data_IF_586780215649
#
_entry.id   IF_586780215649
#
_cell.length_a   1.000
_cell.length_b   1.000
_cell.length_c   1.000
_cell.angle_alpha   90.00
_cell.angle_beta   90.00
_cell.angle_gamma   90.00
#
_symmetry.space_group_name_H-M   'P 1'
#
loop_
_entity.id
_entity.type
_entity.pdbx_description
1 polymer ?
#
# COMPACT_ATOMS: atom_id res chain seq x y z
N UNK A 1 12.00 33.19 -2.04
CA UNK A 1 10.99 32.47 -3.45
C UNK A 1 10.99 30.78 -3.45
N UNK A 2 10.29 30.56 -2.97
CA UNK A 2 9.75 28.62 -2.79
C UNK A 2 10.62 27.99 -3.76
N UNK A 3 11.50 27.10 -3.44
CA UNK A 3 12.37 26.18 -4.12
C UNK A 3 11.79 24.73 -4.47
N UNK A 4 11.57 24.32 -3.08
CA UNK A 4 11.18 23.08 -3.07
C UNK A 4 9.95 22.85 -2.19
N UNK A 5 9.59 22.05 -2.42
CA UNK A 5 8.20 21.28 -2.07
C UNK A 5 8.38 19.88 -1.63
N UNK A 6 7.96 19.44 -0.47
CA UNK A 6 7.95 17.76 -0.28
C UNK A 6 6.49 17.43 0.11
N UNK A 7 6.53 16.14 -0.04
CA UNK A 7 4.83 15.68 -0.59
C UNK A 7 5.00 14.44 0.53
N UNK A 8 4.18 13.89 1.46
CA UNK A 8 3.83 12.61 1.40
C UNK A 8 2.77 12.03 0.67
N UNK A 9 2.83 10.78 0.04
CA UNK A 9 2.10 10.34 -0.71
C UNK A 9 0.75 9.42 -0.71
N UNK A 10 0.77 8.68 0.67
CA UNK A 10 -0.49 7.82 1.03
C UNK A 10 -1.35 9.14 2.09
N UNK A 11 -2.96 8.73 1.03
CA UNK A 11 -3.76 10.08 1.70
C UNK A 11 -3.22 11.05 1.56
N UNK A 12 -2.56 11.73 0.97
CA UNK A 12 -2.12 13.24 0.82
C UNK A 12 -2.40 13.24 -0.92
N UNK A 13 -1.53 12.76 -1.97
CA UNK A 13 -1.89 12.82 -3.31
C UNK A 13 -2.94 12.08 -4.07
N UNK A 14 -3.10 11.21 -3.10
CA UNK A 14 -3.85 10.13 -3.73
C UNK A 14 -5.27 9.76 -2.17
N UNK A 15 -6.22 9.26 -2.01
CA UNK A 15 -6.66 8.15 -0.74
C UNK A 15 -6.46 7.08 -1.09
N UNK A 16 -5.48 6.69 0.35
CA UNK A 16 -5.32 5.37 0.55
C UNK A 16 -6.23 4.25 1.27
N UNK A 17 -6.35 5.05 2.38
CA UNK A 17 -7.22 4.31 3.26
C UNK A 17 -8.63 3.89 2.78
N UNK A 18 -9.01 4.52 2.09
CA UNK A 18 -10.38 4.03 1.41
C UNK A 18 -10.41 2.52 0.40
N UNK A 19 -9.45 2.68 -0.39
CA UNK A 19 -8.30 1.85 -1.02
C UNK A 19 -7.95 0.56 -0.31
N UNK A 20 -7.57 0.46 0.92
CA UNK A 20 -6.69 -0.71 1.81
C UNK A 20 -7.94 -1.40 2.16
N UNK A 21 -9.14 -0.46 2.75
CA UNK A 21 -9.94 -1.56 3.35
C UNK A 21 -10.74 -1.90 1.73
N UNK A 22 -11.05 -2.08 1.01
CA UNK A 22 -11.69 -2.21 -0.17
C UNK A 22 -10.56 -3.95 -0.91
N UNK A 23 -8.96 -3.31 -0.36
CA UNK A 23 -8.12 -4.01 -1.22
C UNK A 23 -8.53 -5.13 0.21
N UNK A 24 -8.38 -5.19 1.59
CA UNK A 24 -8.58 -6.07 2.09
C UNK A 24 -9.86 -7.24 2.31
N UNK A 25 -10.88 -6.12 1.81
CA UNK A 25 -11.80 -7.25 1.16
C UNK A 25 -12.03 -7.81 0.45
N UNK A 26 -11.00 -7.43 -0.61
CA UNK A 26 -10.80 -8.62 -2.34
C UNK A 26 -10.06 -9.50 -1.22
N UNK A 27 -8.76 -9.88 -0.89
CA UNK A 27 -8.14 -10.89 -0.24
C UNK A 27 -9.04 -11.68 0.80
N UNK A 28 -10.02 -11.20 1.04
CA UNK A 28 -10.71 -11.87 2.22
C UNK A 28 -11.67 -13.07 1.63
N UNK A 29 -12.08 -12.23 -0.23
CA UNK A 29 -13.57 -13.27 -0.89
C UNK A 29 -11.88 -14.14 -1.85
N UNK A 30 -11.08 -13.84 -1.80
CA UNK A 30 -10.25 -14.62 -2.83
C UNK A 30 -9.76 -15.52 -1.69
N UNK A 31 -9.28 -15.24 -0.74
CA UNK A 31 -8.55 -16.72 0.67
C UNK A 31 -10.24 -17.25 1.10
N UNK A 32 -11.29 -16.89 1.77
CA UNK A 32 -11.84 -17.76 1.30
C UNK A 32 -12.77 -18.58 0.68
N UNK A 33 -12.66 -18.03 -0.63
CA UNK A 33 -13.18 -19.12 -1.81
C UNK A 33 -11.76 -20.12 -1.76
N UNK A 34 -10.82 -19.83 -2.14
CA UNK A 34 -10.19 -20.96 -2.40
C UNK A 34 -9.51 -21.53 -0.47
N UNK A 35 -9.77 -21.17 0.11
CA UNK A 35 -9.89 -22.33 1.17
C UNK A 35 -10.86 -22.84 1.67
N UNK A 36 -12.27 -22.40 1.32
CA UNK A 36 -13.66 -23.25 1.92
C UNK A 36 -13.67 -22.50 3.26
N UNK A 37 -13.39 -21.09 3.74
CA UNK A 37 -13.53 -20.55 4.84
C UNK A 37 -14.88 -19.27 5.04
N UNK A 38 -15.16 -18.97 6.03
CA UNK A 38 -16.17 -18.12 6.19
C UNK A 38 -15.66 -16.89 6.56
N UNK A 39 -16.01 -15.50 6.25
CA UNK A 39 -15.39 -14.18 6.34
C UNK A 39 -14.46 -13.83 7.72
N UNK A 40 -15.72 -14.05 9.01
CA UNK A 40 -15.24 -13.92 9.84
C UNK A 40 -13.54 -14.55 10.18
N UNK A 41 -13.60 -15.88 9.93
CA UNK A 41 -12.43 -16.75 10.14
C UNK A 41 -11.16 -15.94 9.43
N UNK A 42 -11.14 -15.71 8.33
CA UNK A 42 -10.33 -14.89 7.61
C UNK A 42 -10.04 -13.30 8.94
N UNK A 43 -11.17 -12.60 8.87
CA UNK A 43 -10.76 -11.17 9.73
C UNK A 43 -10.29 -11.52 10.86
N UNK A 44 -10.44 -12.37 11.36
CA UNK A 44 -9.95 -12.74 12.87
C UNK A 44 -8.72 -13.18 12.64
N UNK A 45 -8.60 -14.23 11.86
CA UNK A 45 -6.98 -14.34 11.60
C UNK A 45 -6.01 -13.28 10.73
N UNK A 46 -6.16 -12.43 10.16
CA UNK A 46 -5.86 -11.29 9.64
C UNK A 46 -5.63 -10.45 10.78
N UNK A 47 -6.66 -10.18 11.22
CA UNK A 47 -6.55 -9.05 12.40
C UNK A 47 -5.13 -9.43 13.69
N UNK A 48 -5.27 -10.74 13.75
CA UNK A 48 -4.09 -11.44 14.49
C UNK A 48 -2.93 -11.32 13.97
N UNK A 49 -2.63 -11.36 12.68
CA UNK A 49 -1.41 -11.82 12.03
C UNK A 49 -1.11 -9.99 11.89
N UNK A 50 -1.90 -9.08 11.83
CA UNK A 50 -1.36 -7.80 12.11
C UNK A 50 -0.97 -7.54 13.29
N UNK A 51 -1.76 -7.90 14.49
CA UNK A 51 -0.66 -7.71 15.88
C UNK A 51 0.48 -8.23 15.77
N UNK A 52 0.69 -9.08 15.59
CA UNK A 52 1.74 -10.30 15.98
C UNK A 52 2.61 -9.91 15.02
N UNK A 53 2.67 -9.48 13.69
CA UNK A 53 3.72 -8.87 13.11
C UNK A 53 3.98 -7.43 13.73
N UNK A 54 3.21 -6.29 14.48
CA UNK A 54 3.53 -5.53 15.24
C UNK A 54 4.47 -5.49 16.12
N UNK A 55 3.96 -6.56 16.88
CA UNK A 55 4.55 -7.28 18.46
C UNK A 55 5.76 -7.73 18.52
N UNK A 56 6.13 -8.68 17.31
CA UNK A 56 7.31 -9.17 16.72
C UNK A 56 8.43 -7.95 16.21
N UNK A 57 8.29 -7.14 15.24
CA UNK A 57 8.88 -6.03 14.69
C UNK A 57 9.23 -4.62 15.22
N UNK A 58 7.90 -4.28 16.04
CA UNK A 58 8.45 -3.13 16.54
C UNK A 58 7.16 -2.26 15.88
N UNK A 59 7.32 -0.66 15.57
CA UNK A 59 7.04 0.41 15.14
C UNK A 59 8.76 0.59 13.73
N UNK A 60 8.20 -0.24 12.82
CA UNK A 60 9.40 0.14 11.37
C UNK A 60 8.81 -0.44 10.38
N UNK A 61 9.17 -0.23 9.27
CA UNK A 61 8.45 -0.39 7.86
C UNK A 61 8.27 -1.67 7.51
N UNK A 62 9.16 -2.64 8.02
CA UNK A 62 9.02 -3.75 8.22
C UNK A 62 7.36 -4.45 8.73
N UNK A 63 7.14 -3.81 10.05
CA UNK A 63 5.53 -4.21 10.32
C UNK A 63 4.60 -3.53 9.83
N UNK A 64 4.71 -2.74 8.42
CA UNK A 64 3.41 -3.32 7.65
C UNK A 64 3.77 -3.52 6.27
N UNK A 65 4.42 -4.69 6.07
CA UNK A 65 4.63 -5.40 4.97
C UNK A 65 3.43 -6.24 4.84
N UNK A 66 2.83 -6.04 3.65
CA UNK A 66 1.38 -6.62 3.27
C UNK A 66 1.47 -8.56 2.95
N UNK A 67 2.93 -8.69 2.49
CA UNK A 67 3.09 -10.33 2.02
C UNK A 67 3.33 -11.29 3.80
N UNK A 68 4.08 -10.42 4.71
CA UNK A 68 3.79 -10.84 5.95
C UNK A 68 2.57 -10.95 6.73
N UNK A 69 1.63 -10.00 6.35
CA UNK A 69 0.29 -10.17 7.12
C UNK A 69 -0.58 -11.41 6.38
N UNK A 70 -0.21 -11.15 4.95
CA UNK A 70 -0.67 -12.64 4.18
C UNK A 70 -0.28 -14.01 5.07
N UNK A 71 1.23 -14.02 4.91
CA UNK A 71 1.78 -15.13 5.69
C UNK A 71 1.09 -15.70 7.19
N UNK A 72 1.55 -14.54 7.48
CA UNK A 72 0.85 -14.83 9.08
C UNK A 72 -0.72 -15.35 9.28
N UNK A 73 -1.36 -14.64 8.50
CA UNK A 73 -2.63 -14.98 8.43
C UNK A 73 -2.96 -16.66 8.15
N UNK A 74 -2.11 -17.06 6.90
CA UNK A 74 -2.55 -18.51 7.19
C UNK A 74 -2.13 -18.81 7.85
N UNK A 75 -0.59 -18.94 8.54
CA UNK A 75 -0.30 -19.69 9.46
C UNK A 75 -1.22 -19.70 11.13
N UNK A 76 -1.81 -18.36 11.00
CA UNK A 76 -2.93 -18.78 12.03
C UNK A 76 -4.14 -19.23 11.55
N UNK A 77 -4.60 -19.55 10.63
CA UNK A 77 -5.56 -20.55 10.15
C UNK A 77 -4.64 -22.00 10.14
N UNK A 78 -4.00 -22.16 10.34
CA UNK A 78 -3.64 -23.45 10.44
C UNK A 78 -3.22 -24.17 9.06
N UNK A 79 -2.57 -23.35 7.68
CA UNK A 79 -2.60 -23.31 6.59
C UNK A 79 -0.84 -23.09 6.28
N UNK A 80 -0.89 -24.25 5.06
CA UNK A 80 0.43 -23.48 4.83
C UNK A 80 0.80 -21.92 4.14
N UNK A 81 1.67 -21.36 4.75
CA UNK A 81 1.61 -20.01 4.21
C UNK A 81 2.38 -20.11 2.96
N UNK A 82 3.13 -20.98 2.40
CA UNK A 82 3.30 -20.32 1.03
C UNK A 82 2.30 -21.20 -0.56
N UNK A 83 1.29 -21.33 0.24
CA UNK A 83 -0.09 -21.96 -0.90
C UNK A 83 -0.80 -20.97 -1.51
N UNK A 84 -0.73 -19.64 -0.93
CA UNK A 84 -1.45 -18.95 -1.42
C UNK A 84 -1.04 -17.23 -1.01
N UNK A 85 0.13 -17.28 -0.21
CA UNK A 85 0.28 -15.96 0.31
C UNK A 85 0.65 -15.03 -0.91
N UNK A 86 1.43 -15.12 -1.76
CA UNK A 86 1.91 -14.06 -2.74
C UNK A 86 1.06 -13.95 -3.31
N UNK A 87 -0.23 -14.77 -3.98
CA UNK A 87 -1.58 -14.60 -4.73
C UNK A 87 -2.28 -13.59 -3.55
N UNK A 88 -2.58 -13.80 -2.23
CA UNK A 88 -3.04 -13.02 -1.32
C UNK A 88 -2.60 -11.08 -1.86
N UNK A 89 -1.36 -11.01 -1.45
CA UNK A 89 -0.45 -10.52 -1.67
C UNK A 89 -0.61 -9.00 -3.16
N UNK A 90 -0.68 -9.76 -4.36
CA UNK A 90 -0.57 -9.68 -5.38
C UNK A 90 -2.22 -9.14 -5.68
N UNK A 91 -2.96 -10.28 -5.14
CA UNK A 91 -4.55 -9.72 -5.43
C UNK A 91 -5.13 -8.36 -4.74
N UNK A 92 -4.35 -8.16 -3.35
CA UNK A 92 -4.11 -6.57 -2.73
C UNK A 92 -3.98 -5.39 -4.04
N UNK A 93 -2.66 -5.57 -3.80
CA UNK A 93 -1.77 -4.58 -4.14
C UNK A 93 -1.82 -4.37 -5.92
N UNK A 94 -2.60 -5.34 -6.72
CA UNK A 94 -3.33 -5.05 -7.74
C UNK A 94 -4.67 -4.22 -8.24
N UNK A 95 -5.64 -4.39 -6.94
CA UNK A 95 -6.63 -3.65 -6.76
C UNK A 95 -6.45 -2.44 -6.09
N UNK A 96 -5.34 -2.37 -5.28
CA UNK A 96 -5.08 -1.09 -5.24
C UNK A 96 -4.58 -0.20 -6.19
N UNK A 97 -3.69 -0.60 -7.21
CA UNK A 97 -3.02 0.10 -8.41
C UNK A 97 -4.06 0.60 -9.45
N UNK A 98 -4.82 -0.84 -9.45
CA UNK A 98 -5.80 -0.56 -10.81
C UNK A 98 -7.15 0.80 -10.12
N UNK A 99 -7.39 0.73 -8.96
CA UNK A 99 -8.49 1.94 -8.26
C UNK A 99 -7.59 3.43 -8.01
N UNK A 100 -6.36 3.23 -8.17
CA UNK A 100 -5.68 4.31 -7.53
C UNK A 100 -5.98 5.81 -8.72
N UNK A 101 -6.35 7.30 -8.00
CA UNK A 101 -6.22 8.03 -8.59
C UNK A 101 -5.98 9.15 -7.69
N UNK A 102 -5.15 10.24 -8.41
CA UNK A 102 -4.68 11.46 -7.61
C UNK A 102 -6.25 12.43 -6.89
N UNK A 103 -6.11 12.77 -5.83
CA UNK A 103 -6.75 13.53 -5.42
C UNK A 103 -6.94 14.58 -6.59
N UNK A 104 -8.12 15.72 -6.08
CA UNK A 104 -8.23 16.91 -6.98
C UNK A 104 -7.33 17.82 -6.66
N UNK A 105 -6.90 18.51 -7.90
CA UNK A 105 -5.54 19.80 -7.70
C UNK A 105 -4.15 19.33 -8.10
N UNK A 106 -4.14 18.20 -7.40
CA UNK A 106 -2.92 17.62 -7.26
C UNK A 106 -2.22 17.63 -9.09
N UNK A 107 -2.79 17.40 -9.96
CA UNK A 107 -2.00 17.31 -11.52
C UNK A 107 -1.57 18.98 -11.11
N UNK A 108 -2.85 19.37 -10.86
CA UNK A 108 -2.64 21.24 -11.21
C UNK A 108 -1.45 21.61 -10.76
N UNK A 109 -0.88 20.90 -9.68
CA UNK A 109 0.06 21.70 -8.55
C UNK A 109 1.10 21.16 -8.84
N UNK A 110 1.51 19.98 -9.26
CA UNK A 110 2.67 19.24 -9.74
C UNK A 110 3.33 20.21 -11.33
N UNK A 111 1.92 20.22 -11.83
CA UNK A 111 1.98 21.24 -13.18
C UNK A 111 2.67 22.76 -12.54
N UNK A 112 2.20 23.22 -12.29
CA UNK A 112 2.25 24.61 -11.20
C UNK A 112 3.61 24.52 -10.80
N UNK A 113 4.18 23.35 -10.36
CA UNK A 113 5.60 23.33 -9.58
C UNK A 113 6.90 23.40 -10.73
N UNK A 114 6.25 22.51 -11.80
CA UNK A 114 7.39 22.42 -12.78
C UNK A 114 7.52 23.45 -13.58
N UNK A 115 6.48 24.48 -13.83
CA UNK A 115 6.00 25.47 -14.61
C UNK A 115 6.87 26.52 -14.03
N UNK A 116 6.96 26.61 -12.49
CA UNK A 116 8.06 27.53 -11.51
C UNK A 116 9.31 27.39 -11.22
N UNK A 117 9.71 26.30 -11.86
CA UNK A 117 11.01 25.72 -11.51
C UNK A 117 11.09 25.34 -9.75
N UNK A 118 9.90 24.92 -9.26
CA UNK A 118 10.09 24.31 -7.57
C UNK A 118 10.55 22.66 -7.91
N UNK A 119 11.29 22.34 -7.48
CA UNK A 119 11.77 20.52 -7.22
C UNK A 119 10.87 20.31 -6.44
N UNK A 120 10.17 18.97 -6.55
CA UNK A 120 9.03 18.13 -5.80
C UNK A 120 9.90 16.95 -5.37
N UNK A 121 9.91 16.50 -4.16
CA UNK A 121 10.13 15.79 -3.36
C UNK A 121 9.14 14.65 -2.76
N UNK A 122 9.47 13.35 -3.13
CA UNK A 122 8.30 12.73 -2.00
C UNK A 122 9.05 12.09 -1.18
N UNK A 123 8.13 12.01 0.67
CA UNK A 123 8.83 11.55 1.58
C UNK A 123 7.82 10.71 2.16
N UNK A 124 8.00 9.41 2.26
CA UNK A 124 6.85 8.48 2.45
C UNK A 124 7.20 7.10 3.11
N UNK A 125 6.56 6.83 3.90
CA UNK A 125 6.64 5.44 4.24
C UNK A 125 6.39 4.06 3.57
N UNK A 126 6.49 3.22 3.52
CA UNK A 126 6.60 1.88 3.21
C UNK A 126 7.70 1.17 1.99
N UNK A 127 7.78 0.43 1.56
CA UNK A 127 9.08 -0.08 1.27
C UNK A 127 8.78 0.65 -0.81
N UNK A 128 10.25 1.03 -0.39
CA UNK A 128 10.56 1.56 -2.14
C UNK A 128 9.49 0.95 -3.66
N UNK A 129 9.95 -0.37 -3.22
CA UNK A 129 9.11 -1.46 -4.56
C UNK A 129 7.70 -0.94 -5.12
N UNK A 130 6.86 -0.80 -3.56
CA UNK A 130 5.51 -0.03 -3.65
C UNK A 130 5.15 0.84 -4.00
N UNK A 131 6.30 2.02 -3.72
CA UNK A 131 6.05 3.19 -3.72
C UNK A 131 6.76 3.93 -5.25
N UNK A 132 7.34 3.21 -6.01
CA UNK A 132 7.77 3.28 -7.16
C UNK A 132 6.40 2.97 -7.67
N UNK A 133 6.10 1.42 -7.79
CA UNK A 133 4.34 1.39 -8.34
C UNK A 133 3.86 2.28 -8.17
N UNK A 134 3.29 3.11 -7.21
CA UNK A 134 2.60 4.02 -7.60
C UNK A 134 2.43 4.89 -7.85
N UNK A 135 4.07 5.73 -7.69
CA UNK A 135 4.13 6.83 -8.56
C UNK A 135 3.90 6.82 -9.90
N UNK A 136 4.77 5.77 -10.45
CA UNK A 136 4.27 5.10 -11.61
C UNK A 136 3.18 4.78 -12.39
N UNK A 137 1.74 4.78 -11.65
CA UNK A 137 0.74 3.72 -11.59
C UNK A 137 -0.44 5.24 -11.40
N UNK A 138 -0.07 6.24 -10.94
CA UNK A 138 -0.75 7.49 -10.88
C UNK A 138 0.18 8.61 -11.97
N UNK A 139 0.88 8.11 -12.99
CA UNK A 139 1.85 9.14 -14.15
C UNK A 139 2.51 10.47 -13.23
N UNK A 140 2.44 10.09 -12.24
CA UNK A 140 3.65 11.53 -11.77
C UNK A 140 4.85 11.71 -11.78
N UNK A 141 5.59 10.44 -12.10
CA UNK A 141 7.09 10.48 -12.04
C UNK A 141 7.87 11.01 -12.82
N UNK A 142 7.10 11.55 -13.63
CA UNK A 142 7.78 12.86 -14.67
C UNK A 142 7.68 14.27 -14.01
N UNK A 143 7.31 14.61 -12.43
CA UNK A 143 7.07 15.67 -11.97
C UNK A 143 8.23 15.48 -10.59
N UNK A 144 8.63 14.38 -10.20
CA UNK A 144 9.13 14.30 -9.09
C UNK A 144 10.74 14.09 -9.48
N UNK A 145 11.55 14.62 -8.34
CA UNK A 145 12.70 15.30 -8.68
C UNK A 145 13.91 14.27 -7.76
N UNK A 146 12.94 13.94 -6.56
CA UNK A 146 13.60 12.50 -5.67
C UNK A 146 12.34 11.83 -4.75
N UNK A 147 12.52 11.25 -4.43
CA UNK A 147 11.81 10.19 -3.28
C UNK A 147 13.09 9.81 -2.16
N UNK A 148 12.24 9.55 -0.51
CA UNK A 148 13.06 8.90 0.11
C UNK A 148 11.62 7.61 0.48
N UNK A 149 12.06 6.81 1.13
CA UNK A 149 11.18 5.79 1.79
C UNK A 149 11.94 5.34 2.86
N UNK A 150 10.87 4.71 3.64
CA UNK A 150 11.30 3.91 5.21
C UNK A 150 11.86 2.50 4.36
#
# INVERSE_FOLDING_TARGET
MLKTIIFDLDDTLYSYSDLNEQGIKKICKFTCKRLSLKENEFYEAFNKAKKDVKEELGENVASHNRLLYCQKTLENLYKNPFSISLEMYEEYWTYILDNMKLNEGVLQLLEFCKKNKIKIGICTDLTVHIQHRKIRKLGIDKFIDAIVTS
#
